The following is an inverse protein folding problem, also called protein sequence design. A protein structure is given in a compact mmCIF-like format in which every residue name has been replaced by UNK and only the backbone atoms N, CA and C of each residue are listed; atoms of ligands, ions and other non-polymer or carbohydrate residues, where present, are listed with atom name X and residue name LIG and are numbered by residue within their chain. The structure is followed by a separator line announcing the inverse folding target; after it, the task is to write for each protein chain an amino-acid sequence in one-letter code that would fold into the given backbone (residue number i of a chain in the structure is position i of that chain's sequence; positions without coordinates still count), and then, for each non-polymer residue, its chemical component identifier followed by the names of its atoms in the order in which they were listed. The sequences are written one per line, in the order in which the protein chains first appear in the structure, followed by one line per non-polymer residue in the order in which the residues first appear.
data_IF_416656241462
#
_entry.id   IF_416656241462
#
_cell.length_a   1.000
_cell.length_b   1.000
_cell.length_c   1.000
_cell.angle_alpha   90.00
_cell.angle_beta   90.00
_cell.angle_gamma   90.00
#
_symmetry.space_group_name_H-M   'P 1'
#
loop_
_entity.id
_entity.type
_entity.pdbx_description
1 polymer ?
#
# COMPACT_ATOMS: atom_id res chain seq x y z
N UNK A 1 0.21 -16.29 -2.85
CA UNK A 1 1.39 -16.02 -3.70
C UNK A 1 1.74 -14.55 -4.29
N UNK A 2 3.00 -14.46 -4.43
CA UNK A 2 3.21 -12.74 -4.44
C UNK A 2 3.29 -13.60 -6.59
N UNK A 3 2.93 -12.37 -7.63
CA UNK A 3 3.19 -13.01 -8.53
C UNK A 3 4.33 -11.28 -8.86
N UNK A 4 5.97 -12.26 -9.29
CA UNK A 4 7.56 -11.01 -9.72
C UNK A 4 6.75 -10.03 -9.95
N UNK A 5 5.78 -9.49 -10.86
CA UNK A 5 5.70 -8.59 -11.28
C UNK A 5 4.90 -7.66 -10.96
N UNK A 6 3.94 -8.34 -9.54
CA UNK A 6 3.51 -7.23 -9.00
C UNK A 6 4.29 -6.85 -7.82
N UNK A 7 4.97 -7.28 -7.30
CA UNK A 7 6.36 -6.86 -6.70
C UNK A 7 7.15 -5.88 -7.15
N UNK A 8 7.53 -6.06 -8.60
CA UNK A 8 8.11 -5.02 -9.68
C UNK A 8 7.51 -3.94 -9.23
N UNK A 9 6.17 -3.83 -10.19
CA UNK A 9 5.54 -3.11 -10.13
C UNK A 9 5.23 -2.27 -8.57
N UNK A 10 4.86 -2.69 -7.21
CA UNK A 10 5.11 -1.90 -6.71
C UNK A 10 6.55 -1.45 -6.04
N UNK A 11 7.50 -2.04 -6.53
CA UNK A 11 8.45 -1.02 -5.82
C UNK A 11 8.96 -0.02 -7.04
N UNK A 12 8.40 -0.11 -8.46
CA UNK A 12 8.35 0.80 -9.58
C UNK A 12 7.45 2.06 -8.74
N UNK A 13 6.53 1.84 -8.03
CA UNK A 13 5.69 3.38 -7.89
C UNK A 13 5.80 3.39 -6.68
N UNK A 14 6.68 2.44 -5.44
CA UNK A 14 7.27 3.74 -4.42
C UNK A 14 8.00 4.77 -5.03
N UNK A 15 9.00 4.25 -5.99
CA UNK A 15 10.02 5.24 -6.39
C UNK A 15 9.40 6.54 -6.81
N UNK A 16 8.71 6.15 -8.15
CA UNK A 16 7.94 6.99 -8.49
C UNK A 16 7.21 7.86 -7.46
N UNK A 17 6.59 7.96 -6.04
CA UNK A 17 6.06 8.39 -5.54
C UNK A 17 7.11 9.42 -4.49
N UNK A 18 8.10 8.73 -3.91
CA UNK A 18 8.75 9.69 -2.96
C UNK A 18 10.29 10.19 -3.68
N UNK A 19 10.22 10.08 -5.32
CA UNK A 19 11.20 10.74 -6.16
C UNK A 19 10.89 12.41 -6.27
N UNK A 20 11.75 12.88 -5.66
CA UNK A 20 10.90 14.51 -6.09
C UNK A 20 11.48 14.95 -7.56
N UNK A 21 11.26 16.04 -8.13
CA UNK A 21 10.88 16.65 -9.19
C UNK A 21 10.55 18.05 -9.41
N UNK A 22 11.56 18.93 -10.12
CA UNK A 22 11.26 20.12 -10.69
C UNK A 22 10.08 20.70 -10.84
N UNK A 23 9.17 20.14 -11.16
CA UNK A 23 7.80 20.10 -11.72
C UNK A 23 7.07 18.72 -11.28
N UNK A 24 7.21 18.04 -10.02
CA UNK A 24 6.42 17.25 -9.40
C UNK A 24 5.02 17.52 -9.20
N UNK A 25 4.03 16.53 -9.66
CA UNK A 25 2.88 16.21 -8.58
C UNK A 25 2.92 16.67 -7.39
N UNK A 26 1.69 16.82 -6.79
CA UNK A 26 2.02 17.38 -5.22
C UNK A 26 2.43 15.97 -4.78
N UNK A 27 3.11 16.16 -3.44
CA UNK A 27 2.95 14.81 -3.08
C UNK A 27 1.76 14.37 -2.00
N UNK A 28 1.36 14.82 -1.62
CA UNK A 28 -0.38 14.47 -1.41
C UNK A 28 -0.99 13.51 -2.28
N UNK A 29 -1.18 14.29 -3.31
CA UNK A 29 -1.99 13.58 -4.76
C UNK A 29 -1.21 11.63 -4.71
N UNK A 30 0.02 12.22 -4.90
CA UNK A 30 0.70 11.10 -4.98
C UNK A 30 0.43 9.94 -4.18
N UNK A 31 1.33 10.26 -2.80
CA UNK A 31 0.63 9.70 -1.71
C UNK A 31 -0.93 8.99 -1.41
N UNK A 32 -1.78 9.99 -1.83
CA UNK A 32 -3.42 9.08 -1.97
C UNK A 32 -3.34 7.79 -2.93
N UNK A 33 -2.99 8.55 -4.50
CA UNK A 33 -3.23 7.60 -5.41
C UNK A 33 -2.20 6.04 -4.70
N UNK A 34 -1.04 5.83 -4.27
CA UNK A 34 -0.14 5.29 -3.31
C UNK A 34 -0.64 4.69 -2.07
N UNK A 35 -1.85 5.34 -1.45
CA UNK A 35 -2.52 4.71 -0.34
C UNK A 35 -3.52 3.65 -1.02
N UNK A 36 -3.90 4.09 -1.97
CA UNK A 36 -4.81 3.61 -3.06
C UNK A 36 -4.38 2.31 -3.54
N UNK A 37 -3.47 2.30 -4.11
CA UNK A 37 -1.98 0.79 -4.65
C UNK A 37 -2.35 0.23 -3.36
N UNK A 38 -1.95 0.36 -2.56
CA UNK A 38 -1.12 -0.24 -1.12
C UNK A 38 -2.68 -1.39 -0.70
N UNK A 39 -3.90 -0.57 -0.68
CA UNK A 39 -4.77 -1.32 0.08
C UNK A 39 -5.16 -2.95 -1.31
N UNK A 40 -4.83 -2.20 -2.32
CA UNK A 40 -5.38 -3.74 -3.49
C UNK A 40 -4.26 -4.68 -3.46
N UNK A 41 -3.00 -4.04 -2.99
CA UNK A 41 -1.95 -4.96 -3.01
C UNK A 41 -1.64 -5.78 -1.93
N UNK A 42 -2.67 -5.06 -0.89
CA UNK A 42 -2.58 -5.86 0.21
C UNK A 42 -3.58 -6.72 0.09
N UNK A 43 -4.86 -6.38 -0.19
CA UNK A 43 -5.77 -7.23 -0.10
C UNK A 43 -5.43 -8.46 -1.55
N UNK A 44 -4.88 -8.27 -2.09
CA UNK A 44 -4.45 -9.40 -3.36
C UNK A 44 -3.65 -10.48 -2.57
N UNK A 45 -2.61 -10.10 -1.53
CA UNK A 45 -1.50 -10.86 -1.20
C UNK A 45 -1.54 -11.37 0.40
N UNK A 46 -2.42 -10.85 0.95
CA UNK A 46 -3.07 -10.65 2.54
C UNK A 46 -4.44 -12.38 2.17
N UNK A 47 -4.18 -12.86 2.98
CA UNK A 47 -5.41 -14.18 3.17
C UNK A 47 -6.24 -13.51 3.91
N UNK A 48 -7.52 -14.05 4.01
CA UNK A 48 -8.56 -13.80 4.24
C UNK A 48 -8.73 -13.72 5.66
N UNK A 49 -8.38 -14.89 6.78
CA UNK A 49 -7.62 -14.96 7.64
C UNK A 49 -7.32 -13.95 8.31
N UNK A 50 -5.57 -13.86 7.70
CA UNK A 50 -4.79 -12.41 7.96
C UNK A 50 -5.47 -10.98 8.04
N UNK A 51 -6.15 -11.20 6.69
CA UNK A 51 -7.27 -9.70 7.20
C UNK A 51 -7.68 -9.38 7.90
N UNK A 52 -8.78 -10.31 8.50
CA UNK A 52 -9.53 -10.82 9.63
C UNK A 52 -8.98 -9.88 10.71
N UNK A 53 -8.00 -10.81 11.10
CA UNK A 53 -7.64 -10.57 11.94
C UNK A 53 -6.71 -9.31 12.20
N UNK A 54 -6.08 -8.46 11.26
CA UNK A 54 -5.68 -7.30 11.14
C UNK A 54 -6.69 -5.97 11.96
N UNK A 55 -7.93 -5.84 10.88
CA UNK A 55 -9.01 -5.44 11.48
C UNK A 55 -9.58 -5.24 12.72
N UNK A 56 -9.54 -6.81 12.88
CA UNK A 56 -9.95 -6.77 14.58
C UNK A 56 -9.17 -6.09 15.85
N UNK A 57 -7.26 -6.14 15.02
CA UNK A 57 -6.40 -5.49 15.85
C UNK A 57 -6.12 -4.19 15.83
N UNK A 58 -7.09 -3.81 14.41
CA UNK A 58 -6.27 -2.44 14.30
C UNK A 58 -7.92 -1.38 14.73
N UNK A 59 -8.86 -1.88 14.36
CA UNK A 59 -10.19 -1.09 14.61
C UNK A 59 -10.88 -1.54 16.19
N UNK A 60 -10.24 -2.71 16.76
CA UNK A 60 -11.82 -3.53 17.67
C UNK A 60 -10.52 -3.28 18.91
N UNK A 61 -9.26 -3.73 18.79
CA UNK A 61 -8.35 -3.77 20.02
C UNK A 61 -7.90 -2.13 20.09
N UNK A 62 -7.83 -1.94 21.95
CA UNK A 62 -6.77 -0.88 22.46
C UNK A 62 -5.97 -1.01 22.67
N UNK A 63 -5.17 -0.27 22.30
CA UNK A 63 -3.40 0.25 22.11
C UNK A 63 -3.23 0.58 23.89
N UNK A 64 -2.33 -0.30 24.75
CA UNK A 64 -1.87 -0.06 25.62
C UNK A 64 -0.88 0.92 25.74
#
# INVERSE_FOLDING_TARGET
MTTPEAESKMQELVQLVFQKSPNDIDFNIKNTFFTVAKSFYYAAFCDSRTINFHIAKVLFDKVI
#
